data_IF_034741180050
#
_entry.id   IF_034741180050
#
_cell.length_a   1.000
_cell.length_b   1.000
_cell.length_c   1.000
_cell.angle_alpha   90.00
_cell.angle_beta   90.00
_cell.angle_gamma   90.00
#
_symmetry.space_group_name_H-M   'P 1'
#
loop_
_entity.id
_entity.type
_entity.pdbx_description
1 polymer ?
#
# COMPACT_ATOMS: atom_id res chain seq x y z
N UNK A 1 -10.88 -13.99 4.11
CA UNK A 1 -10.27 -12.21 3.75
C UNK A 1 -8.99 -12.15 3.69
N UNK A 2 -8.97 -11.24 2.03
CA UNK A 2 -7.81 -11.06 1.73
C UNK A 2 -7.69 -9.66 2.68
N UNK A 3 -6.57 -8.50 3.12
CA UNK A 3 -6.19 -7.80 3.38
C UNK A 3 -5.22 -7.11 3.25
N UNK A 4 -5.10 -6.17 2.92
CA UNK A 4 -3.50 -5.50 2.84
C UNK A 4 -3.11 -4.75 3.64
N UNK A 5 -2.30 -5.27 5.06
CA UNK A 5 -1.51 -4.91 5.94
C UNK A 5 -0.37 -4.42 5.76
N UNK A 6 0.03 -2.95 6.41
CA UNK A 6 1.06 -2.22 6.59
C UNK A 6 1.50 -2.44 8.04
N UNK A 7 3.08 -2.72 8.18
CA UNK A 7 3.84 -2.83 9.55
C UNK A 7 4.08 -1.67 9.54
N UNK A 8 3.34 -0.77 10.90
CA UNK A 8 4.16 0.33 11.30
C UNK A 8 4.91 -0.19 12.62
N UNK A 9 5.66 0.56 13.70
CA UNK A 9 6.38 0.67 14.23
C UNK A 9 6.27 -0.25 15.39
N UNK A 10 4.82 -0.58 16.32
CA UNK A 10 4.47 -1.51 16.88
C UNK A 10 3.61 -2.30 16.60
N UNK A 11 2.80 -2.22 15.58
CA UNK A 11 1.64 -2.37 15.41
C UNK A 11 1.44 -2.60 13.64
N UNK A 12 0.22 -3.09 12.87
CA UNK A 12 -0.13 -3.17 11.53
C UNK A 12 -1.59 -2.24 11.61
N UNK A 13 -1.00 -1.73 10.24
CA UNK A 13 -2.65 -0.91 9.65
C UNK A 13 -3.28 -1.45 8.98
N UNK A 14 -4.34 -1.92 8.42
CA UNK A 14 -5.07 -2.25 7.11
C UNK A 14 -5.45 -1.01 6.41
N UNK A 15 -5.14 -0.87 5.46
CA UNK A 15 -5.32 -0.22 4.31
C UNK A 15 -6.77 -0.40 3.42
N UNK A 16 -8.19 0.51 3.64
CA UNK A 16 -8.90 -0.24 3.83
C UNK A 16 -8.79 0.28 2.24
N UNK A 17 -9.19 2.11 2.43
CA UNK A 17 -9.27 2.74 0.99
C UNK A 17 -7.91 3.05 0.93
N UNK A 18 -8.00 3.71 -0.57
CA UNK A 18 -6.37 4.44 -1.31
C UNK A 18 -6.89 5.28 -2.72
N UNK A 19 -6.40 6.43 -2.24
CA UNK A 19 -6.46 7.46 -3.68
C UNK A 19 -5.13 7.45 -4.22
N UNK A 20 -5.06 6.25 -5.80
CA UNK A 20 -3.63 6.59 -6.16
C UNK A 20 -3.35 7.37 -7.28
N UNK A 21 -2.30 8.15 -7.46
CA UNK A 21 -1.90 9.70 -8.37
C UNK A 21 -2.79 9.35 -9.28
N UNK A 22 -3.41 9.86 -10.15
CA UNK A 22 -4.36 10.15 -11.61
C UNK A 22 -5.31 8.91 -11.34
N UNK A 23 -6.02 8.50 -9.66
CA UNK A 23 -7.12 7.36 -10.41
C UNK A 23 -8.27 7.98 -9.55
N UNK A 24 -8.85 7.00 -9.57
CA UNK A 24 -10.33 7.51 -8.19
C UNK A 24 -10.05 6.44 -7.17
N UNK A 25 -10.31 6.56 -5.99
CA UNK A 25 -10.52 6.59 -4.51
C UNK A 25 -11.32 4.83 -5.38
N UNK A 26 -10.29 3.72 -4.45
CA UNK A 26 -10.57 2.27 -4.61
C UNK A 26 -10.29 1.46 -3.27
N UNK A 27 -10.66 0.22 -3.33
CA UNK A 27 -10.13 -0.48 -1.89
C UNK A 27 -9.06 -0.73 -2.42
N UNK A 28 -8.15 -1.37 -1.23
CA UNK A 28 -6.63 -1.87 -0.87
C UNK A 28 -6.43 -2.50 -1.79
N UNK A 29 -7.47 -4.00 -1.89
CA UNK A 29 -7.16 -4.97 -2.87
C UNK A 29 -7.56 -4.91 -4.17
N UNK A 30 -8.42 -3.88 -4.39
CA UNK A 30 -8.33 -3.37 -5.88
C UNK A 30 -7.15 -3.06 -6.56
N UNK A 31 -6.67 -1.69 -5.38
CA UNK A 31 -4.73 -1.57 -5.69
C UNK A 31 -4.37 -2.51 -5.85
N UNK A 32 -3.91 -3.78 -5.10
CA UNK A 32 -3.23 -4.72 -5.38
C UNK A 32 -3.24 -6.06 -6.20
N UNK A 33 -4.23 -5.76 -6.93
CA UNK A 33 -4.51 -6.20 -8.45
C UNK A 33 -4.06 -5.63 -9.75
N UNK A 34 -4.09 -4.47 -9.27
CA UNK A 34 -3.30 -3.65 -10.57
C UNK A 34 -1.51 -3.19 -10.29
N UNK A 35 -1.33 -3.31 -8.94
CA UNK A 35 0.07 -2.82 -8.35
C UNK A 35 0.57 -4.09 -7.69
N UNK A 36 1.02 -5.00 -8.49
CA UNK A 36 1.76 -6.24 -7.53
C UNK A 36 2.69 -6.09 -6.36
N UNK A 37 2.65 -5.74 -5.37
CA UNK A 37 3.04 -5.29 -4.23
C UNK A 37 4.02 -6.76 -4.00
N UNK A 38 5.23 -6.73 -3.06
CA UNK A 38 5.95 -8.14 -2.56
C UNK A 38 5.69 -7.97 -1.01
N UNK A 39 5.24 -9.29 -0.32
CA UNK A 39 5.34 -8.73 0.96
C UNK A 39 6.37 -8.67 1.55
N UNK A 40 6.45 -7.81 2.46
CA UNK A 40 7.71 -7.22 3.21
C UNK A 40 8.43 -5.64 2.34
N UNK A 41 7.54 -5.68 1.14
CA UNK A 41 8.31 -4.89 0.45
C UNK A 41 7.84 -3.34 0.96
N UNK A 42 9.08 -2.32 1.10
CA UNK A 42 8.83 -1.27 1.70
C UNK A 42 7.77 0.14 0.71
N UNK A 43 7.17 0.43 1.64
CA UNK A 43 5.87 1.47 1.06
C UNK A 43 6.51 2.68 1.03
N UNK A 44 7.50 2.92 1.54
CA UNK A 44 8.04 4.27 1.45
C UNK A 44 8.77 5.03 0.33
N UNK A 45 8.68 5.92 -0.54
CA UNK A 45 9.21 6.50 -1.56
C UNK A 45 10.14 7.64 -1.03
N UNK A 46 11.68 6.94 -0.97
CA UNK A 46 13.01 7.28 -0.83
C UNK A 46 13.33 7.88 -2.06
N UNK A 47 12.83 9.40 -2.15
CA UNK A 47 13.56 10.14 -3.21
C UNK A 47 15.12 10.35 -3.14
N UNK A 48 15.78 8.94 -2.91
CA UNK A 48 17.24 9.36 -3.00
C UNK A 48 17.57 10.41 -3.44
N UNK A 49 18.02 11.25 -2.42
CA UNK A 49 18.66 12.34 -2.67
C UNK A 49 20.30 12.67 -2.33
N UNK A 50 21.19 11.69 -3.58
CA UNK A 50 22.21 11.08 -3.44
C UNK A 50 22.90 12.33 -4.50
#
# INVERSE_FOLDING_TARGET
KHEWKVACGNEALSIETIVPQGKREMTGIEFLRGTPLQTGQNVNHETDNS
#
